data_IF_328081857276
#
_entry.id   IF_328081857276
#
_cell.length_a   1.000
_cell.length_b   1.000
_cell.length_c   1.000
_cell.angle_alpha   90.00
_cell.angle_beta   90.00
_cell.angle_gamma   90.00
#
_symmetry.space_group_name_H-M   'P 1'
#
loop_
_entity.id
_entity.type
_entity.pdbx_description
1 polymer ?
#
# COMPACT_ATOMS: atom_id res chain seq x y z
N UNK A 1 2.83 -9.55 -5.09
CA UNK A 1 1.52 -9.47 -4.77
C UNK A 1 0.98 -8.07 -5.57
N UNK A 2 -0.26 -7.85 -6.48
CA UNK A 2 -0.35 -6.52 -7.01
C UNK A 2 -1.60 -6.08 -6.42
N UNK A 3 -1.30 -4.73 -6.59
CA UNK A 3 -2.93 -3.85 -5.84
C UNK A 3 -3.70 -3.74 -7.20
N UNK A 4 -4.78 -4.00 -6.93
CA UNK A 4 -5.51 -3.58 -7.44
C UNK A 4 -6.02 -2.04 -8.16
N UNK A 5 -7.06 -2.28 -9.35
CA UNK A 5 -7.73 -0.61 -9.26
C UNK A 5 -8.17 -0.06 -8.41
N UNK A 6 -8.58 1.66 -7.84
CA UNK A 6 -9.09 2.02 -6.98
C UNK A 6 -10.46 1.73 -7.10
N UNK A 7 -11.05 1.38 -5.81
CA UNK A 7 -12.86 1.78 -5.59
C UNK A 7 -13.32 2.91 -5.32
N UNK A 8 -12.56 3.24 -3.90
CA UNK A 8 -12.94 3.97 -3.24
C UNK A 8 -11.61 5.29 -3.41
N UNK A 9 -12.11 6.32 -4.06
CA UNK A 9 -10.99 6.94 -4.46
C UNK A 9 -10.32 8.14 -3.46
N UNK A 10 -11.45 8.62 -2.48
CA UNK A 10 -11.67 9.33 -1.33
C UNK A 10 -10.36 8.84 -0.12
N UNK A 11 -10.12 7.34 -0.20
CA UNK A 11 -8.99 6.70 0.40
C UNK A 11 -8.24 5.99 -0.07
N UNK A 12 -8.23 6.02 -1.61
CA UNK A 12 -7.02 5.26 -2.18
C UNK A 12 -5.56 5.89 -1.59
N UNK A 13 -5.61 6.94 -1.23
CA UNK A 13 -4.03 6.97 -0.28
C UNK A 13 -4.33 7.84 1.12
N UNK A 14 -4.05 7.34 1.80
CA UNK A 14 -4.23 7.72 3.11
C UNK A 14 -3.04 7.99 4.02
N UNK A 15 -2.86 9.19 4.80
CA UNK A 15 -2.25 9.78 5.55
C UNK A 15 -2.48 9.54 6.66
N UNK A 16 -1.27 8.57 7.49
CA UNK A 16 -1.92 7.96 8.94
C UNK A 16 -0.63 8.62 9.35
N UNK A 17 -0.59 8.88 10.65
CA UNK A 17 0.56 8.93 11.71
C UNK A 17 1.29 7.70 11.67
N UNK A 18 3.05 7.71 11.77
CA UNK A 18 3.69 6.96 11.83
C UNK A 18 3.86 5.71 10.79
N UNK A 19 2.85 5.66 9.92
CA UNK A 19 3.18 5.29 9.01
C UNK A 19 3.82 5.74 7.57
N UNK A 20 4.90 4.78 6.74
CA UNK A 20 5.79 5.07 5.77
C UNK A 20 5.30 5.54 4.70
N UNK A 21 3.55 4.69 4.22
CA UNK A 21 3.37 4.99 3.42
C UNK A 21 1.79 3.92 3.52
N UNK A 22 0.88 4.34 3.10
CA UNK A 22 -0.65 3.88 3.22
C UNK A 22 -1.40 3.62 1.70
N UNK A 23 -1.52 2.84 1.30
CA UNK A 23 -2.39 2.66 -0.21
C UNK A 23 -3.39 2.85 0.01
N UNK A 24 -4.74 2.78 0.33
CA UNK A 24 -5.53 2.30 0.82
C UNK A 24 -6.47 1.97 2.41
N UNK A 25 -6.47 2.91 3.04
CA UNK A 25 -6.81 2.28 4.91
C UNK A 25 -7.05 1.25 4.86
N UNK A 26 -5.90 0.32 5.31
CA UNK A 26 -5.87 -1.26 5.56
C UNK A 26 -6.33 -1.81 4.41
N UNK A 27 -5.54 -1.72 3.38
CA UNK A 27 -5.12 -2.47 2.09
C UNK A 27 -3.50 -2.67 1.86
N UNK A 28 -3.17 -1.96 1.62
CA UNK A 28 -1.42 -2.08 1.29
C UNK A 28 -0.52 -0.60 2.45
N UNK A 29 -0.08 -0.88 3.11
CA UNK A 29 0.63 0.09 4.19
C UNK A 29 1.66 -0.60 4.76
N UNK A 30 2.39 0.31 5.11
CA UNK A 30 3.49 0.26 6.36
C UNK A 30 3.64 0.93 7.78
N UNK A 31 3.39 0.42 8.69
CA UNK A 31 3.03 0.49 10.21
C UNK A 31 4.18 0.05 10.95
N UNK A 32 4.32 0.96 12.23
CA UNK A 32 5.69 0.78 12.99
C UNK A 32 5.48 -0.36 14.03
N UNK A 33 4.55 -1.22 13.98
CA UNK A 33 4.31 -1.88 14.71
C UNK A 33 5.24 -3.72 14.93
N UNK A 34 5.98 -3.07 15.99
CA UNK A 34 7.32 -3.97 15.99
C UNK A 34 8.46 -3.96 15.39
N UNK A 35 8.70 -2.81 14.93
CA UNK A 35 9.27 -2.71 13.63
C UNK A 35 8.69 -2.18 12.21
N UNK A 36 9.29 -1.34 11.43
CA UNK A 36 7.98 -1.23 10.37
C UNK A 36 7.88 -2.21 9.56
N UNK A 37 6.38 -2.99 9.37
CA UNK A 37 6.38 -3.88 8.71
C UNK A 37 5.68 -3.66 7.78
N UNK A 38 5.26 -4.53 6.64
CA UNK A 38 4.23 -4.23 5.33
C UNK A 38 2.88 -5.38 5.45
N UNK A 39 2.58 -4.50 5.71
CA UNK A 39 0.41 -5.33 5.55
C UNK A 39 0.07 -4.90 4.10
N UNK A 40 -0.02 -6.48 3.98
CA UNK A 40 -0.69 -6.63 2.48
C UNK A 40 -2.40 -7.89 2.51
N UNK A 41 -3.52 -6.68 2.52
CA UNK A 41 -4.39 -7.00 2.70
C UNK A 41 -5.08 -6.18 1.94
N UNK A 42 -6.58 -6.13 2.06
CA UNK A 42 -7.59 -5.44 1.45
C UNK A 42 -8.87 -5.16 2.07
N UNK A 43 -8.64 -4.98 3.62
CA UNK A 43 -10.04 -5.37 4.50
C UNK A 43 -11.28 -4.01 4.37
N UNK A 44 -10.69 -2.98 4.34
CA UNK A 44 -11.02 -1.40 3.45
C UNK A 44 -12.43 -1.96 2.70
N UNK A 45 -11.76 -2.46 1.40
CA UNK A 45 -12.33 -3.00 0.08
C UNK A 45 -11.51 -1.41 -0.76
N UNK A 46 -11.21 -0.44 0.02
CA UNK A 46 -11.17 0.58 -0.94
C UNK A 46 -10.08 0.30 -2.25
N UNK A 47 -9.70 -0.57 -2.59
CA UNK A 47 -8.96 -1.29 -4.12
C UNK A 47 -9.59 -2.74 -4.36
N UNK A 48 -9.97 -3.15 -5.53
CA UNK A 48 -10.36 -4.71 -5.83
C UNK A 48 -9.90 -5.75 -5.85
N UNK A 49 -10.14 -6.87 -5.51
CA UNK A 49 -9.74 -7.71 -4.82
C UNK A 49 -8.64 -8.99 -5.10
N UNK A 50 -7.58 -8.45 -5.53
CA UNK A 50 -6.25 -8.69 -6.06
C UNK A 50 -5.34 -9.29 -5.05
N UNK A 51 -5.23 -7.95 -3.71
CA UNK A 51 -4.63 -8.32 -2.61
C UNK A 51 -5.49 -8.79 -1.92
N UNK A 52 -6.09 -10.13 -1.42
CA UNK A 52 -6.54 -11.16 -1.03
C UNK A 52 -5.85 -11.97 0.56
N UNK A 53 -5.11 -11.14 1.59
CA UNK A 53 -4.54 -11.80 1.89
C UNK A 53 -4.35 -11.35 3.43
N UNK A 54 -3.53 -12.19 4.82
CA UNK A 54 -3.99 -11.55 5.90
C UNK A 54 -2.30 -11.72 6.30
N UNK A 55 -1.36 -11.83 5.22
CA UNK A 55 0.13 -11.99 5.95
C UNK A 55 0.61 -10.36 6.16
N UNK A 56 1.68 -10.66 7.12
CA UNK A 56 2.89 -9.44 7.38
C UNK A 56 3.93 -9.80 7.28
N UNK A 57 4.44 -8.78 6.08
CA UNK A 57 5.94 -9.27 5.65
C UNK A 57 7.13 -8.48 6.58
N UNK A 58 8.01 -8.77 6.50
CA UNK A 58 9.33 -7.97 6.83
C UNK A 58 9.86 -7.31 5.77
N UNK A 59 10.55 -5.92 5.74
CA UNK A 59 10.70 -5.72 4.42
C UNK A 59 12.21 -5.30 4.34
N UNK A 60 12.68 -6.19 3.17
CA UNK A 60 14.10 -5.99 3.02
C UNK A 60 14.46 -4.61 2.22
N UNK A 61 13.35 -4.01 1.55
CA UNK A 61 14.12 -3.15 0.66
C UNK A 61 12.31 -2.58 0.17
N UNK A 62 12.73 -1.17 0.01
CA UNK A 62 12.16 -0.22 -0.67
C UNK A 62 12.46 0.16 -1.51
N UNK A 63 12.12 0.49 -3.30
CA UNK A 63 12.83 0.78 -4.24
C UNK A 63 11.16 2.16 -4.83
N UNK A 64 11.71 3.37 -5.14
CA UNK A 64 10.82 3.94 -5.71
C UNK A 64 11.85 4.93 -7.22
N UNK A 65 10.38 4.90 -7.90
CA UNK A 65 11.10 5.30 -9.24
C UNK A 65 10.33 6.61 -9.60
N UNK A 66 11.12 7.86 -10.03
CA UNK A 66 10.00 8.89 -10.85
C UNK A 66 10.12 8.31 -12.10
N UNK A 67 8.63 8.67 -12.62
CA UNK A 67 8.39 8.63 -14.30
C UNK A 67 8.42 10.29 -14.41
N UNK A 68 8.92 10.35 -16.13
CA UNK A 68 9.35 11.31 -16.31
C UNK A 68 8.83 11.31 -18.25
N UNK A 69 8.38 12.55 -18.63
CA UNK A 69 7.81 11.92 -20.09
C UNK A 69 8.97 11.65 -20.83
N UNK A 70 9.53 10.61 -21.24
CA UNK A 70 10.93 10.82 -22.39
C UNK A 70 10.20 11.82 -23.92
N UNK A 71 11.01 12.31 -24.05
CA UNK A 71 11.34 13.40 -25.38
C UNK A 71 11.56 12.40 -26.57
N UNK A 72 10.32 11.71 -27.14
CA UNK A 72 10.43 11.30 -28.46
C UNK A 72 10.98 12.05 -29.82
#
# INVERSE_FOLDING_TARGET
MKLSRVINYDKAIYDYDETGFDFGFDSLFMAPLNGYKLYANNNSHNYGNNLNTVEIYGIEEIETFIITKGFI
#
